data_IF_784318333363
#
_entry.id   IF_784318333363
#
_cell.length_a   1.000
_cell.length_b   1.000
_cell.length_c   1.000
_cell.angle_alpha   90.00
_cell.angle_beta   90.00
_cell.angle_gamma   90.00
#
_symmetry.space_group_name_H-M   'P 1'
#
loop_
_entity.id
_entity.type
_entity.pdbx_description
1 polymer ?
#
# COMPACT_ATOMS: atom_id res chain seq x y z
N UNK A 1 72.21 -18.60 -20.02
CA UNK A 1 71.17 -17.63 -19.69
C UNK A 1 70.11 -18.13 -19.42
N UNK A 2 69.48 -17.52 -18.36
CA UNK A 2 68.03 -17.35 -17.77
C UNK A 2 67.60 -16.15 -17.65
N UNK A 3 66.82 -15.64 -18.51
CA UNK A 3 66.25 -14.76 -18.71
C UNK A 3 64.82 -14.57 -17.49
N UNK A 4 65.13 -13.50 -16.70
CA UNK A 4 64.43 -13.68 -15.56
C UNK A 4 62.91 -12.41 -15.98
N UNK A 5 61.90 -12.96 -15.81
CA UNK A 5 60.27 -12.54 -15.74
C UNK A 5 59.86 -11.47 -14.56
N UNK A 6 59.64 -10.41 -14.57
CA UNK A 6 59.19 -9.36 -13.53
C UNK A 6 58.17 -10.00 -12.86
N UNK A 7 57.74 -9.72 -11.65
CA UNK A 7 56.60 -9.80 -11.12
C UNK A 7 55.70 -8.47 -11.34
N UNK A 8 54.30 -9.04 -11.95
CA UNK A 8 53.35 -7.77 -11.83
C UNK A 8 52.94 -7.76 -9.84
N UNK A 9 53.14 -6.79 -10.14
CA UNK A 9 52.31 -5.92 -8.88
C UNK A 9 50.50 -5.96 -8.85
N UNK A 10 50.09 -6.95 -8.43
CA UNK A 10 48.48 -6.24 -8.24
C UNK A 10 48.31 -4.98 -7.29
N UNK A 11 47.46 -4.44 -8.14
CA UNK A 11 46.97 -2.80 -7.87
C UNK A 11 45.81 -3.22 -7.40
N UNK A 12 45.98 -2.71 -6.36
CA UNK A 12 44.65 -2.60 -5.37
C UNK A 12 43.52 -1.67 -5.67
N UNK A 13 42.89 -2.13 -6.24
CA UNK A 13 40.91 -1.16 -6.67
C UNK A 13 40.69 -0.79 -6.07
N UNK A 14 40.42 0.31 -5.58
CA UNK A 14 39.49 0.95 -4.63
C UNK A 14 38.28 0.92 -5.31
N UNK A 15 37.34 -0.04 -5.23
CA UNK A 15 35.70 0.13 -5.46
C UNK A 15 35.17 0.42 -4.29
N UNK A 16 35.01 2.08 -5.51
CA UNK A 16 34.17 3.26 -4.89
C UNK A 16 32.35 2.17 -5.05
N UNK A 17 32.06 2.21 -3.80
CA UNK A 17 30.70 1.71 -3.77
C UNK A 17 29.71 3.25 -4.02
N UNK A 18 29.45 2.70 -5.28
CA UNK A 18 28.52 3.60 -5.73
C UNK A 18 27.05 2.94 -4.93
N UNK A 19 26.35 3.89 -3.68
CA UNK A 19 25.86 3.74 -3.15
C UNK A 19 24.08 3.94 -4.14
N UNK A 20 23.65 3.07 -4.08
CA UNK A 20 22.58 3.10 -4.89
C UNK A 20 21.39 3.60 -3.82
N UNK A 21 20.30 5.03 -4.13
CA UNK A 21 19.45 5.01 -2.88
C UNK A 21 18.66 3.59 -2.73
N UNK A 22 18.68 3.62 -1.29
CA UNK A 22 17.74 2.45 -0.63
C UNK A 22 16.44 2.72 -1.05
N UNK A 23 16.07 1.51 -1.69
CA UNK A 23 14.84 1.28 -2.01
C UNK A 23 13.67 1.21 -0.67
N UNK A 24 12.99 2.55 -0.34
CA UNK A 24 12.10 2.73 0.92
C UNK A 24 11.03 1.58 0.63
N UNK A 25 11.36 0.59 -0.17
CA UNK A 25 9.88 0.06 -0.11
C UNK A 25 9.52 -0.99 1.18
N UNK A 26 8.56 -0.48 1.97
CA UNK A 26 8.11 -1.18 2.96
C UNK A 26 7.52 -2.57 2.45
N UNK A 27 8.82 -3.59 2.22
CA UNK A 27 8.45 -4.89 1.89
C UNK A 27 7.05 -5.68 3.54
N UNK A 28 5.81 -4.93 3.49
CA UNK A 28 5.08 -5.91 4.44
C UNK A 28 5.10 -7.36 3.79
N UNK A 29 5.69 -7.91 2.70
CA UNK A 29 6.16 -9.45 2.75
C UNK A 29 6.91 -9.96 3.23
N UNK A 30 6.45 -10.66 4.35
CA UNK A 30 7.35 -11.76 4.75
C UNK A 30 8.62 -11.53 6.00
N UNK A 31 7.66 -10.65 7.07
CA UNK A 31 8.65 -11.24 8.34
C UNK A 31 7.09 -11.77 9.40
N UNK A 32 6.69 -13.45 9.33
CA UNK A 32 6.14 -13.39 10.38
C UNK A 32 6.33 -13.08 11.73
N UNK A 33 6.20 -11.35 11.80
CA UNK A 33 5.73 -11.43 13.33
C UNK A 33 4.20 -10.49 13.22
N UNK A 34 3.75 -10.81 13.86
CA UNK A 34 2.45 -10.44 14.62
C UNK A 34 2.36 -8.90 15.11
N UNK A 35 2.47 -8.22 13.58
CA UNK A 35 3.07 -6.31 13.76
C UNK A 35 1.47 -6.64 14.54
N UNK A 36 1.90 -5.69 15.95
CA UNK A 36 1.02 -5.23 16.66
C UNK A 36 -0.01 -4.29 15.72
N UNK A 37 -1.50 -4.39 16.51
CA UNK A 37 -2.19 -3.44 15.53
C UNK A 37 -1.78 -1.96 15.58
N UNK A 38 -1.05 -2.01 17.17
CA UNK A 38 -1.02 -0.05 17.13
C UNK A 38 0.04 0.16 16.10
N UNK A 39 0.98 -0.81 15.52
CA UNK A 39 1.74 -0.31 14.49
C UNK A 39 1.45 -0.17 13.18
N UNK A 40 0.00 -1.22 12.93
CA UNK A 40 -0.77 -0.90 11.46
C UNK A 40 -1.30 0.44 11.44
N UNK A 41 -2.00 1.03 12.76
CA UNK A 41 -2.97 1.86 12.75
C UNK A 41 -1.91 3.04 12.59
N UNK A 42 -0.82 2.93 13.33
CA UNK A 42 0.19 4.13 13.06
C UNK A 42 0.92 3.99 11.67
N UNK A 43 1.03 3.17 11.09
CA UNK A 43 1.60 2.82 9.79
C UNK A 43 0.30 3.61 8.82
N UNK A 44 -0.62 2.78 8.85
CA UNK A 44 -2.10 3.74 7.94
C UNK A 44 -2.16 5.36 8.62
N UNK A 45 -1.95 5.44 9.65
CA UNK A 45 -2.23 7.11 9.98
C UNK A 45 -0.90 8.04 9.48
N UNK A 46 0.14 7.35 9.66
CA UNK A 46 1.87 8.23 8.67
C UNK A 46 1.23 8.22 7.20
N UNK A 47 0.82 7.31 6.80
CA UNK A 47 0.10 7.43 5.37
C UNK A 47 -0.56 7.93 4.78
N UNK A 48 -2.21 8.46 5.75
CA UNK A 48 -2.99 9.23 5.55
C UNK A 48 -2.23 10.61 5.85
N UNK A 49 -1.64 11.01 6.78
CA UNK A 49 -1.15 12.22 6.94
C UNK A 49 -0.32 13.19 5.79
N UNK A 50 0.11 12.11 4.46
CA UNK A 50 0.28 12.56 3.11
C UNK A 50 0.03 12.01 2.20
N UNK A 51 -1.58 11.45 2.14
CA UNK A 51 -1.69 11.14 0.80
C UNK A 51 -3.07 11.04 0.34
N UNK A 52 -3.81 10.30 1.37
CA UNK A 52 -4.77 9.86 1.42
C UNK A 52 -6.16 10.14 2.40
N UNK A 53 -7.42 9.91 2.11
CA UNK A 53 -8.37 9.85 3.19
C UNK A 53 -8.92 8.30 2.85
N UNK A 54 -9.37 7.60 4.00
CA UNK A 54 -9.74 6.29 4.37
C UNK A 54 -11.25 6.38 4.07
N UNK A 55 -11.68 5.30 3.11
CA UNK A 55 -13.23 4.90 3.27
C UNK A 55 -13.54 3.48 3.93
N UNK A 56 -14.74 3.25 3.83
CA UNK A 56 -14.91 1.91 4.46
C UNK A 56 -15.98 1.71 3.45
N UNK A 57 -16.90 0.56 4.13
CA UNK A 57 -18.25 0.06 3.68
C UNK A 57 -19.28 0.76 3.41
N UNK A 58 -19.74 1.76 4.49
CA UNK A 58 -20.96 3.05 4.04
C UNK A 58 -20.40 4.11 3.47
N UNK A 59 -18.55 4.11 3.20
CA UNK A 59 -18.63 5.90 3.21
C UNK A 59 -17.18 5.63 2.97
N UNK A 60 -17.20 6.25 1.37
CA UNK A 60 -16.16 6.93 0.81
C UNK A 60 -15.45 8.13 1.27
N UNK A 61 -15.32 8.56 2.61
CA UNK A 61 -14.95 9.39 3.13
C UNK A 61 -14.49 9.64 4.24
N UNK A 62 -14.03 9.04 5.39
CA UNK A 62 -14.13 8.21 6.65
C UNK A 62 -13.26 9.78 7.20
N UNK A 63 -13.67 10.61 8.12
CA UNK A 63 -13.05 11.21 8.82
C UNK A 63 -12.33 10.52 9.92
N UNK A 64 -10.88 11.01 10.68
CA UNK A 64 -10.06 10.69 11.23
C UNK A 64 -10.47 9.97 12.30
N UNK A 65 -11.47 9.88 12.95
CA UNK A 65 -12.18 10.02 14.10
C UNK A 65 -12.91 8.41 13.93
N UNK A 66 -13.42 8.61 12.63
CA UNK A 66 -14.29 7.22 12.25
C UNK A 66 -12.96 5.99 11.58
N UNK A 67 -12.12 6.63 10.99
CA UNK A 67 -11.19 6.04 10.63
C UNK A 67 -10.37 5.28 12.10
N UNK A 68 -10.45 6.07 13.11
CA UNK A 68 -10.00 5.51 14.70
C UNK A 68 -10.53 4.25 14.59
N UNK A 69 -11.85 4.79 14.99
CA UNK A 69 -13.27 3.77 15.07
C UNK A 69 -13.32 2.80 14.77
N UNK A 70 -13.68 2.64 13.11
CA UNK A 70 -13.67 1.72 12.53
C UNK A 70 -11.85 0.38 13.07
N UNK A 71 -10.53 0.96 12.77
CA UNK A 71 -9.54 0.84 12.77
C UNK A 71 -9.89 -0.32 14.75
N UNK A 72 -10.14 0.00 15.27
CA UNK A 72 -10.31 -0.49 17.05
C UNK A 72 -11.51 -1.61 16.73
N UNK A 73 -12.45 -1.06 16.06
CA UNK A 73 -13.13 -2.64 15.77
C UNK A 73 -12.72 -3.35 15.18
N UNK A 74 -11.91 -3.44 13.71
CA UNK A 74 -11.58 -4.37 13.38
C UNK A 74 -10.24 -5.20 14.36
N UNK A 75 -9.40 -4.04 15.28
CA UNK A 75 -8.46 -5.02 16.18
C UNK A 75 -9.37 -5.82 17.31
N UNK A 76 -10.87 -5.34 17.97
CA UNK A 76 -11.18 -6.11 18.48
C UNK A 76 -12.12 -7.27 18.11
N UNK A 77 -12.23 -7.29 16.52
CA UNK A 77 -12.56 -9.03 15.98
C UNK A 77 -11.95 -9.64 15.77
N UNK A 78 -10.28 -9.12 15.45
CA UNK A 78 -9.09 -10.33 15.20
C UNK A 78 -9.06 -10.26 16.53
N UNK A 79 -9.13 -10.18 17.99
CA UNK A 79 -8.80 -10.07 19.43
C UNK A 79 -9.68 -11.36 19.50
N UNK A 80 -11.05 -11.45 18.98
CA UNK A 80 -12.04 -12.48 19.09
C UNK A 80 -11.89 -13.51 18.24
N UNK A 81 -10.86 -13.68 17.60
CA UNK A 81 -10.36 -14.91 16.88
C UNK A 81 -11.13 -14.83 15.22
N UNK A 82 -11.54 -13.50 14.93
CA UNK A 82 -11.87 -13.18 13.81
C UNK A 82 -10.49 -13.59 12.32
N UNK A 83 -10.46 -13.96 11.50
CA UNK A 83 -9.93 -13.90 10.75
C UNK A 83 -9.19 -11.91 9.77
N UNK A 84 -8.33 -11.87 9.94
CA UNK A 84 -8.07 -10.25 9.17
C UNK A 84 -7.37 -10.70 7.97
N UNK A 85 -7.64 -10.01 6.72
CA UNK A 85 -7.07 -9.97 5.86
C UNK A 85 -6.38 -8.51 5.05
N UNK A 86 -5.36 -8.58 4.90
CA UNK A 86 -4.87 -6.95 4.66
C UNK A 86 -4.14 -7.58 3.04
N UNK A 87 -4.55 -6.51 2.35
CA UNK A 87 -4.17 -6.73 0.63
C UNK A 87 -3.85 -5.24 0.06
N UNK A 88 -3.29 -4.96 -0.64
CA UNK A 88 -2.25 -4.03 -1.39
C UNK A 88 -3.17 -4.25 -2.87
N UNK A 89 -4.01 -3.30 -3.27
CA UNK A 89 -4.38 -3.28 -4.97
C UNK A 89 -3.80 -2.31 -5.35
N UNK A 90 -2.49 -2.74 -6.30
CA UNK A 90 -1.75 -1.48 -7.24
C UNK A 90 -2.69 -1.03 -8.73
N UNK A 91 -2.63 -0.07 -9.05
CA UNK A 91 -3.09 0.73 -10.09
C UNK A 91 -2.02 0.95 -11.17
N UNK A 92 -1.60 0.75 -12.47
CA UNK A 92 -0.95 1.52 -12.97
C UNK A 92 -1.40 2.13 -13.90
N UNK A 93 -0.98 3.24 -14.44
CA UNK A 93 -1.16 4.08 -15.60
C UNK A 93 -1.99 4.15 -16.43
N UNK A 94 -2.47 3.00 -17.11
CA UNK A 94 -2.63 2.44 -18.22
C UNK A 94 -4.67 2.59 -17.15
N UNK A 95 -4.20 1.66 -16.60
CA UNK A 95 -5.84 1.50 -15.85
C UNK A 95 -6.45 2.52 -15.27
N UNK A 96 -5.36 3.46 -14.69
CA UNK A 96 -5.88 4.65 -14.14
C UNK A 96 -6.80 5.85 -15.26
N UNK A 97 -6.00 5.64 -16.63
CA UNK A 97 -6.45 6.37 -17.89
C UNK A 97 -8.10 5.70 -18.07
N UNK A 98 -8.09 4.49 -18.14
CA UNK A 98 -9.29 3.57 -19.00
C UNK A 98 -10.00 4.09 -17.32
N UNK A 99 -10.19 4.26 -16.35
CA UNK A 99 -11.12 4.26 -15.94
C UNK A 99 -10.99 5.65 -15.27
N UNK A 100 -10.39 6.84 -16.30
CA UNK A 100 -10.90 8.06 -15.95
C UNK A 100 -10.71 8.60 -14.92
N UNK A 101 -9.47 7.86 -14.13
CA UNK A 101 -9.24 8.27 -12.56
C UNK A 101 -8.09 9.58 -12.37
N UNK A 102 -7.43 9.87 -13.87
CA UNK A 102 -6.63 10.47 -14.04
C UNK A 102 -7.08 11.48 -15.53
N UNK A 103 -6.67 12.52 -15.67
CA UNK A 103 -7.01 13.07 -17.14
C UNK A 103 -6.13 12.19 -18.17
N UNK A 104 -7.03 12.57 -19.32
CA UNK A 104 -6.34 12.00 -20.65
C UNK A 104 -5.25 12.20 -21.05
N UNK A 105 -4.48 13.82 -20.72
CA UNK A 105 -2.79 14.32 -21.22
C UNK A 105 -2.14 14.12 -19.84
N UNK A 106 -2.59 13.07 -18.45
CA UNK A 106 -1.93 12.99 -17.50
C UNK A 106 -0.60 12.01 -17.71
N UNK A 107 0.56 12.42 -17.37
CA UNK A 107 1.95 11.49 -17.75
C UNK A 107 2.32 11.77 -16.29
N UNK A 108 2.87 10.36 -15.62
CA UNK A 108 3.65 10.01 -14.47
C UNK A 108 4.80 10.46 -15.15
N UNK A 109 5.68 10.98 -14.59
CA UNK A 109 6.95 11.52 -14.44
C UNK A 109 8.12 10.78 -13.06
N UNK A 110 7.65 11.27 -12.04
CA UNK A 110 8.07 10.72 -10.81
C UNK A 110 7.46 10.61 -9.87
N UNK A 111 7.73 9.56 -8.70
CA UNK A 111 6.79 9.76 -7.36
C UNK A 111 5.90 11.06 -6.79
N UNK A 112 4.55 10.88 -6.50
CA UNK A 112 4.30 12.15 -6.17
C UNK A 112 3.44 12.63 -6.99
N UNK A 113 3.90 12.76 -8.50
CA UNK A 113 2.92 13.30 -9.57
C UNK A 113 1.07 12.87 -9.29
N UNK A 114 0.66 11.93 -8.78
CA UNK A 114 -0.32 11.50 -8.64
C UNK A 114 -1.33 12.24 -7.35
N UNK A 115 -0.49 13.16 -6.85
CA UNK A 115 -1.16 14.31 -5.97
C UNK A 115 -1.73 15.47 -6.80
N UNK A 116 -2.96 15.63 -6.24
CA UNK A 116 -3.96 16.57 -7.16
C UNK A 116 -4.23 16.32 -8.27
N UNK A 117 -3.54 15.37 -9.09
CA UNK A 117 -3.99 14.56 -10.49
C UNK A 117 -4.95 13.28 -10.38
N UNK A 118 -5.09 12.65 -9.56
CA UNK A 118 -6.24 12.08 -9.77
C UNK A 118 -7.51 12.10 -8.64
N UNK A 119 -8.13 11.59 -9.35
CA UNK A 119 -9.51 11.70 -8.78
C UNK A 119 -10.00 10.47 -7.71
N UNK A 120 -9.34 10.79 -6.66
CA UNK A 120 -9.69 9.77 -5.49
C UNK A 120 -10.89 9.42 -5.15
N UNK A 121 -12.17 10.15 -4.93
CA UNK A 121 -13.41 9.57 -4.93
C UNK A 121 -14.02 8.52 -6.10
N UNK A 122 -13.48 9.18 -7.27
CA UNK A 122 -13.85 7.94 -8.21
C UNK A 122 -13.25 6.54 -8.13
N UNK A 123 -11.96 6.52 -8.12
CA UNK A 123 -11.08 5.37 -7.21
C UNK A 123 -11.87 4.78 -6.30
N UNK A 124 -12.10 5.55 -4.89
CA UNK A 124 -12.41 4.59 -3.78
C UNK A 124 -13.69 4.26 -4.31
N UNK A 125 -14.53 4.55 -4.86
CA UNK A 125 -16.03 4.26 -5.27
C UNK A 125 -15.95 2.92 -6.13
N UNK A 126 -15.03 3.07 -6.94
CA UNK A 126 -14.80 1.73 -7.81
C UNK A 126 -13.81 0.45 -6.77
N UNK A 127 -13.38 1.00 -6.14
CA UNK A 127 -12.88 0.14 -5.04
C UNK A 127 -14.08 -0.71 -3.91
N UNK A 128 -14.44 0.10 -3.62
CA UNK A 128 -15.90 -0.17 -2.74
C UNK A 128 -16.62 -1.32 -3.46
N UNK A 129 -16.56 -0.36 -4.59
CA UNK A 129 -17.78 -1.33 -5.70
C UNK A 129 -17.31 -2.89 -5.84
N UNK A 130 -15.67 -3.10 -5.80
CA UNK A 130 -15.16 -4.18 -5.90
C UNK A 130 -15.34 -5.16 -4.62
N UNK A 131 -15.41 -4.40 -3.44
CA UNK A 131 -15.53 -5.09 -2.47
C UNK A 131 -16.86 -5.58 -1.89
N UNK A 132 -17.49 -4.66 -2.68
CA UNK A 132 -19.18 -4.71 -2.36
C UNK A 132 -19.32 -6.15 -3.49
N UNK A 133 -18.84 -6.63 -4.54
CA UNK A 133 -19.20 -7.62 -5.44
C UNK A 133 -18.00 -8.44 -4.64
N UNK A 134 -17.19 -8.90 -3.52
CA UNK A 134 -16.42 -9.56 -2.93
C UNK A 134 -17.69 -10.25 -1.55
N UNK A 135 -18.27 -9.47 -1.01
CA UNK A 135 -19.13 -9.52 0.19
C UNK A 135 -19.86 -10.55 0.01
N UNK A 136 -20.13 -10.74 -1.17
CA UNK A 136 -21.38 -12.65 -1.46
C UNK A 136 -20.68 -13.59 -1.14
N UNK A 137 -19.18 -13.45 -0.73
CA UNK A 137 -18.60 -14.82 -0.42
C UNK A 137 -18.05 -14.68 1.16
N UNK A 138 -18.70 -13.35 1.71
CA UNK A 138 -18.64 -13.41 3.27
C UNK A 138 -19.57 -13.69 3.94
N UNK A 139 -19.84 -13.55 5.18
CA UNK A 139 -21.56 -13.86 5.66
C UNK A 139 -21.74 -12.06 6.11
N UNK A 140 -20.21 -10.87 6.61
CA UNK A 140 -20.47 -9.97 6.74
C UNK A 140 -19.46 -9.19 7.00
N UNK A 141 -19.07 -9.09 5.30
CA UNK A 141 -17.56 -8.41 4.85
C UNK A 141 -17.44 -6.96 5.13
N UNK A 142 -16.53 -6.60 6.61
CA UNK A 142 -16.57 -5.27 6.58
C UNK A 142 -14.67 -5.23 6.22
N UNK A 143 -14.96 -3.59 6.18
CA UNK A 143 -12.98 -3.12 5.34
C UNK A 143 -13.12 -1.84 5.65
N UNK A 144 -11.49 -1.60 5.75
CA UNK A 144 -10.95 0.13 5.65
C UNK A 144 -9.95 0.07 4.36
N UNK A 145 -10.33 1.01 3.79
CA UNK A 145 -9.24 1.15 2.48
C UNK A 145 -8.38 2.58 2.60
N UNK A 146 -6.98 2.89 2.42
CA UNK A 146 -6.70 4.17 2.32
C UNK A 146 -5.96 3.96 0.53
N UNK A 147 -6.13 4.69 -0.03
CA UNK A 147 -5.35 5.31 -1.04
C UNK A 147 -3.41 5.99 -1.12
N UNK A 148 -3.17 5.55 -1.08
CA UNK A 148 -1.57 6.24 -1.42
C UNK A 148 -1.19 6.44 -2.77
N UNK A 149 -0.50 7.74 -3.06
CA UNK A 149 -0.80 8.37 -4.50
C UNK A 149 0.86 9.00 -3.61
N UNK A 150 1.69 8.81 -3.48
CA UNK A 150 3.52 9.50 -3.55
C UNK A 150 3.86 8.63 -3.84
N UNK A 151 3.99 7.53 -4.55
CA UNK A 151 5.01 6.20 -4.97
C UNK A 151 4.49 6.46 -6.42
N UNK A 152 5.61 5.54 -7.05
CA UNK A 152 5.85 5.29 -8.80
C UNK A 152 4.10 4.67 -9.26
N UNK A 153 3.62 4.15 -8.32
CA UNK A 153 1.94 3.80 -8.41
C UNK A 153 1.14 3.76 -7.37
N UNK A 154 0.02 3.79 -8.04
CA UNK A 154 -1.35 4.37 -7.19
C UNK A 154 -1.71 2.96 -6.62
N UNK A 155 -1.39 3.02 -5.37
CA UNK A 155 -2.03 1.88 -4.20
C UNK A 155 -3.34 2.15 -3.13
N UNK A 156 -3.93 1.14 -3.32
CA UNK A 156 -4.96 0.75 -2.11
C UNK A 156 -4.37 0.08 -1.06
N UNK A 157 -4.22 0.12 0.12
CA UNK A 157 -4.39 -0.62 1.21
C UNK A 157 -5.89 -0.99 2.01
N UNK A 158 -6.07 -2.39 1.95
CA UNK A 158 -7.14 -2.47 2.16
C UNK A 158 -6.78 -3.67 3.70
N UNK A 159 -7.99 -3.41 4.50
CA UNK A 159 -8.16 -4.45 5.51
C UNK A 159 -9.18 -4.74 5.25
N UNK A 160 -9.21 -6.06 5.80
CA UNK A 160 -10.43 -6.96 5.23
C UNK A 160 -11.01 -7.70 6.58
N UNK A 161 -12.30 -7.87 6.77
CA UNK A 161 -12.83 -8.67 7.92
C UNK A 161 -14.03 -9.70 7.99
N UNK A 162 -13.88 -10.76 7.81
CA UNK A 162 -15.87 -11.41 8.06
C UNK A 162 -15.93 -11.23 9.58
N UNK A 163 -17.06 -9.89 9.56
CA UNK A 163 -17.56 -9.49 10.81
C UNK A 163 -18.78 -10.95 11.51
N UNK A 164 -19.33 -11.75 10.32
CA UNK A 164 -20.16 -12.62 10.43
C UNK A 164 -20.21 -13.67 11.48
N UNK A 165 -20.86 -14.83 11.91
CA UNK A 165 -21.10 -15.51 12.92
C UNK A 165 -20.08 -16.79 12.42
N UNK A 166 -19.53 -16.57 11.10
CA UNK A 166 -18.93 -17.91 10.18
C UNK A 166 -20.10 -19.48 9.75
N UNK A 167 -20.06 -19.81 8.60
CA UNK A 167 -20.28 -20.68 8.31
C UNK A 167 -19.89 -22.09 8.62
#
# INVERSE_FOLDING_TARGET
EAASVPKRRRGRGDDAASGAPADDTISIASQGAVQSHAQLVAALAAQMKFAGVAFGNDDVSLSHEDFLQRSRDVQAMFDGGKTVMKTVVSFDQEYLHTMRVVSDDFQFIRPGDYRGNIDQLKLRSAIMAGCERLSSNFDNLQYVGVIQVDTAHVHCHLVLVDAGEGR
#
